data_IF_038626836394
#
_entry.id   IF_038626836394
#
_cell.length_a   1.000
_cell.length_b   1.000
_cell.length_c   1.000
_cell.angle_alpha   90.00
_cell.angle_beta   90.00
_cell.angle_gamma   90.00
#
_symmetry.space_group_name_H-M   'P 1'
#
loop_
_entity.id
_entity.type
_entity.pdbx_description
1 polymer ?
#
# COMPACT_ATOMS: atom_id res chain seq x y z
N UNK A 1 -9.32 -7.16 -6.05
CA UNK A 1 -10.15 -7.19 -7.26
C UNK A 1 -9.61 -5.95 -8.35
N UNK A 2 -8.95 -6.18 -9.13
CA UNK A 2 -8.50 -5.42 -10.25
C UNK A 2 -9.66 -4.86 -10.94
N UNK A 3 -9.57 -3.67 -11.14
CA UNK A 3 -10.78 -2.53 -12.21
C UNK A 3 -10.01 -2.42 -13.67
N UNK A 4 -10.54 -2.76 -14.44
CA UNK A 4 -10.44 -2.63 -16.27
C UNK A 4 -11.05 -1.86 -17.19
N UNK A 5 -12.18 -0.79 -15.65
CA UNK A 5 -13.11 0.17 -17.02
C UNK A 5 -12.16 1.56 -17.04
N UNK A 6 -10.51 1.48 -16.52
CA UNK A 6 -9.71 2.40 -16.84
C UNK A 6 -9.01 1.76 -18.23
N UNK A 7 -8.08 2.94 -18.70
CA UNK A 7 -6.91 2.73 -19.66
C UNK A 7 -5.31 1.95 -19.24
N UNK A 8 -5.47 2.24 -17.96
CA UNK A 8 -4.31 1.40 -16.87
C UNK A 8 -5.35 0.49 -15.64
N UNK A 9 -5.55 -0.88 -15.83
CA UNK A 9 -5.96 -1.27 -15.18
C UNK A 9 -5.54 -1.08 -13.61
N UNK A 10 -6.74 -1.34 -12.83
CA UNK A 10 -6.70 -0.58 -11.32
C UNK A 10 -6.44 -1.46 -10.32
N UNK A 11 -5.25 -1.53 -9.17
CA UNK A 11 -5.55 -2.44 -7.74
C UNK A 11 -5.77 -1.62 -6.66
N UNK A 12 -6.94 -2.06 -6.24
CA UNK A 12 -7.21 -1.24 -5.25
C UNK A 12 -7.08 -1.89 -3.71
N UNK A 13 -6.17 -1.49 -2.96
CA UNK A 13 -5.54 -2.68 -1.58
C UNK A 13 -5.05 -1.56 -1.08
N UNK A 14 -5.33 -2.50 0.37
CA UNK A 14 -4.73 -1.42 1.53
C UNK A 14 -3.26 -1.13 1.45
N UNK A 15 -2.69 -0.21 2.02
CA UNK A 15 -1.67 -0.01 2.81
C UNK A 15 -0.52 -1.19 3.32
N UNK A 16 -1.24 -1.22 4.18
CA UNK A 16 -0.51 -2.93 5.05
C UNK A 16 -0.86 -3.95 3.90
N UNK A 17 -1.30 -4.20 3.07
CA UNK A 17 -1.47 -5.45 2.41
C UNK A 17 -0.08 -5.49 0.99
N UNK A 18 0.56 -4.27 1.09
CA UNK A 18 1.03 -3.99 0.13
C UNK A 18 2.88 -3.70 1.00
N UNK A 19 3.08 -3.81 2.08
CA UNK A 19 4.28 -4.08 2.69
C UNK A 19 4.85 -5.37 1.93
N UNK A 20 6.88 -4.91 2.50
CA UNK A 20 7.46 -6.01 1.40
C UNK A 20 7.28 -5.89 -0.05
N UNK A 21 6.61 -5.53 -0.70
CA UNK A 21 6.76 -5.48 -2.19
C UNK A 21 7.51 -4.47 -2.53
N UNK A 22 8.71 -4.44 -3.45
CA UNK A 22 9.06 -3.62 -3.92
C UNK A 22 8.96 -2.75 -5.24
N UNK A 23 7.86 -3.37 -6.21
CA UNK A 23 7.40 -2.77 -7.58
C UNK A 23 5.38 -3.01 -7.24
N UNK A 24 5.00 -2.51 -8.34
CA UNK A 24 3.40 -2.30 -8.60
C UNK A 24 3.55 -4.38 -9.60
N UNK A 25 2.67 -5.22 -9.02
CA UNK A 25 2.16 -5.68 -9.94
C UNK A 25 2.21 -5.51 -11.36
N UNK A 26 2.50 -6.65 -12.79
CA UNK A 26 2.25 -6.78 -13.67
C UNK A 26 1.28 -7.49 -14.45
N UNK A 27 0.24 -7.21 -15.17
CA UNK A 27 -0.21 -8.24 -15.63
C UNK A 27 0.16 -8.56 -17.23
N UNK A 28 -0.23 -9.39 -17.65
CA UNK A 28 0.32 -10.09 -19.13
C UNK A 28 1.98 -10.28 -19.18
N UNK A 29 2.14 -11.15 -18.53
CA UNK A 29 3.50 -11.46 -18.31
C UNK A 29 4.57 -10.90 -18.57
N UNK A 30 4.16 -9.51 -17.72
CA UNK A 30 5.30 -7.63 -17.52
C UNK A 30 4.61 -7.15 -18.53
N UNK A 31 3.79 -7.58 -19.32
CA UNK A 31 3.25 -5.87 -20.48
C UNK A 31 2.80 -4.95 -20.11
N UNK A 32 1.44 -5.04 -18.82
CA UNK A 32 0.79 -4.31 -18.45
C UNK A 32 0.94 -4.11 -16.60
N UNK A 33 0.96 -2.97 -16.02
CA UNK A 33 1.60 -2.73 -14.98
C UNK A 33 0.40 -2.28 -14.64
N UNK A 34 0.08 -2.57 -13.04
CA UNK A 34 -0.71 -2.11 -12.42
C UNK A 34 -0.60 -0.95 -11.55
N UNK A 35 -1.89 0.21 -11.97
CA UNK A 35 -1.79 1.51 -11.10
C UNK A 35 -2.64 0.75 -9.61
N UNK A 36 -1.96 1.39 -8.36
CA UNK A 36 -2.06 0.54 -7.62
C UNK A 36 -3.38 1.85 -6.53
N UNK A 37 -4.19 1.67 -6.39
CA UNK A 37 -4.54 3.20 -5.40
C UNK A 37 -4.56 2.27 -3.79
N UNK A 38 -3.76 2.73 -3.58
CA UNK A 38 -3.62 2.37 -1.99
C UNK A 38 -4.54 3.31 -0.83
N UNK A 39 -4.68 2.08 -0.08
CA UNK A 39 -6.09 2.65 0.48
C UNK A 39 -5.91 2.84 2.11
N UNK A 40 -6.43 3.33 2.91
CA UNK A 40 -6.14 3.54 4.15
C UNK A 40 -6.85 2.24 4.79
N UNK A 41 -6.95 2.11 6.18
CA UNK A 41 -7.28 0.67 6.98
C UNK A 41 -9.24 1.04 6.96
N UNK A 42 -9.51 2.32 6.67
CA UNK A 42 -11.09 2.57 6.69
C UNK A 42 -11.42 2.01 5.25
N UNK A 43 -10.24 1.80 4.05
CA UNK A 43 -10.67 2.26 2.97
C UNK A 43 -10.86 2.87 1.83
N UNK A 44 -10.62 4.21 2.40
CA UNK A 44 -10.41 5.44 1.90
C UNK A 44 -9.09 6.08 0.58
N UNK A 45 -9.13 6.09 -0.10
CA UNK A 45 -8.10 6.78 -1.17
C UNK A 45 -6.69 7.45 -0.03
N UNK A 46 -5.60 6.88 -0.09
CA UNK A 46 -4.46 7.45 0.69
C UNK A 46 -3.42 8.08 -0.58
N UNK A 47 -2.97 6.87 -1.69
CA UNK A 47 -2.22 7.45 -2.59
C UNK A 47 -2.65 6.76 -3.88
N UNK A 48 -2.51 7.07 -5.14
CA UNK A 48 -2.03 6.67 -6.25
C UNK A 48 -0.96 6.07 -6.85
N UNK A 49 -0.17 5.33 -7.34
CA UNK A 49 1.27 5.47 -7.94
C UNK A 49 0.88 3.42 -8.61
N UNK A 50 2.08 4.30 -10.28
CA UNK A 50 1.95 3.10 -10.22
C UNK A 50 3.63 2.58 -10.09
N UNK A 51 4.78 3.66 -9.99
CA UNK A 51 5.84 2.95 -9.32
C UNK A 51 5.83 2.92 -7.76
N UNK A 52 5.80 1.98 -7.27
CA UNK A 52 5.70 1.31 -5.59
C UNK A 52 6.89 1.94 -5.17
N UNK A 53 8.85 1.56 -5.97
CA UNK A 53 9.71 1.89 -5.49
C UNK A 53 9.59 3.42 -4.66
N UNK A 54 9.78 4.16 -6.28
CA UNK A 54 9.50 5.50 -5.99
C UNK A 54 8.94 5.89 -4.89
N UNK A 55 7.48 5.51 -4.46
CA UNK A 55 5.99 5.58 -3.78
C UNK A 55 6.97 5.71 -2.28
N UNK A 56 7.73 4.55 -2.04
CA UNK A 56 8.01 4.16 -0.41
C UNK A 56 9.00 4.90 0.09
N UNK A 57 10.08 5.95 -0.93
CA UNK A 57 10.89 6.52 -0.96
C UNK A 57 10.74 8.05 -0.24
N UNK A 58 9.20 8.58 -1.57
CA UNK A 58 9.14 10.07 -1.51
C UNK A 58 7.60 10.08 -0.93
N UNK A 59 6.58 9.50 -1.38
CA UNK A 59 4.69 9.55 -1.33
C UNK A 59 4.60 8.79 0.32
N UNK A 60 5.63 7.83 0.88
CA UNK A 60 5.18 7.05 1.67
C UNK A 60 5.58 7.50 3.05
N UNK A 61 6.84 8.76 3.25
CA UNK A 61 7.06 9.05 4.63
C UNK A 61 5.64 10.54 5.00
N UNK A 62 5.33 11.20 3.93
CA UNK A 62 3.80 11.67 3.92
C UNK A 62 2.76 11.30 4.56
N UNK A 63 2.34 9.92 3.78
CA UNK A 63 1.17 8.99 3.72
C UNK A 63 1.30 8.86 5.24
N UNK A 64 2.80 7.80 5.57
CA UNK A 64 2.48 7.26 6.96
C UNK A 64 2.64 8.36 7.79
N UNK A 65 3.21 9.84 7.98
CA UNK A 65 2.88 10.60 9.28
C UNK A 65 1.07 10.88 9.35
N UNK A 66 0.93 11.07 8.07
CA UNK A 66 -1.28 11.36 8.08
C UNK A 66 -1.65 10.14 8.87
N UNK A 67 -1.90 8.87 8.37
CA UNK A 67 -2.41 7.48 8.44
C UNK A 67 -2.36 7.34 10.09
N UNK A 68 -0.52 7.40 10.66
CA UNK A 68 -0.55 7.04 12.03
C UNK A 68 -1.24 7.42 13.02
N UNK A 69 -1.21 9.25 12.42
CA UNK A 69 -2.06 9.67 13.19
C UNK A 69 -3.92 9.64 13.33
N UNK A 70 -4.25 9.52 12.51
CA UNK A 70 -5.42 8.74 12.31
C UNK A 70 -6.01 7.29 12.78
N UNK A 71 -5.38 6.50 12.37
CA UNK A 71 -4.97 5.07 12.79
C UNK A 71 -3.99 4.40 13.56
N UNK A 72 -3.77 5.33 14.78
CA UNK A 72 -2.59 4.36 15.89
C UNK A 72 -2.29 3.17 16.24
N UNK A 73 -3.57 2.41 16.07
CA UNK A 73 -3.59 0.90 16.33
C UNK A 73 -3.18 -0.11 15.28
N UNK A 74 -2.98 0.76 14.00
CA UNK A 74 -2.02 0.08 12.83
C UNK A 74 -0.92 -0.11 12.74
N UNK A 75 -0.20 -1.28 12.13
CA UNK A 75 1.13 -0.81 11.65
C UNK A 75 1.34 0.08 10.36
N UNK A 76 2.59 0.92 11.47
CA UNK A 76 3.38 1.78 10.38
C UNK A 76 4.59 1.73 10.51
N UNK A 77 5.54 0.92 9.66
CA UNK A 77 7.16 0.48 9.73
C UNK A 77 7.50 2.19 9.35
N UNK A 78 8.74 2.20 9.96
CA UNK A 78 9.51 2.91 8.67
C UNK A 78 10.14 2.70 7.64
N UNK A 79 10.85 1.17 7.72
CA UNK A 79 10.91 0.39 6.53
C UNK A 79 9.53 -0.36 5.94
N UNK A 80 8.75 0.07 5.15
CA UNK A 80 7.94 -0.82 4.20
C UNK A 80 8.52 -1.66 3.24
N UNK A 81 9.34 -1.76 3.06
CA UNK A 81 10.08 -2.78 2.01
C UNK A 81 10.54 -4.68 2.43
N UNK A 82 10.41 -4.23 3.60
CA UNK A 82 11.25 -5.39 4.32
C UNK A 82 9.80 -5.93 5.36
N UNK A 83 9.10 -5.16 5.87
CA UNK A 83 7.80 -5.34 6.70
C UNK A 83 6.50 -6.25 6.02
N UNK A 84 6.56 -7.16 7.06
CA UNK A 84 5.71 -8.46 6.62
C UNK A 84 3.43 -7.46 6.23
N UNK A 85 3.59 -7.61 5.08
CA UNK A 85 1.77 -7.48 4.81
C UNK A 85 1.43 -7.96 5.60
N UNK A 86 0.16 -7.19 6.12
CA UNK A 86 -0.80 -7.77 7.21
C UNK A 86 -2.26 -6.87 7.06
N UNK A 87 -3.16 -7.77 7.20
CA UNK A 87 -4.61 -7.28 7.44
C UNK A 87 -5.21 -6.91 8.70
N UNK A 88 -4.35 -7.14 9.62
CA UNK A 88 -4.81 -6.93 11.12
C UNK A 88 -4.26 -5.51 11.87
N UNK A 89 -5.05 -5.20 12.77
CA UNK A 89 -4.73 -4.30 13.63
C UNK A 89 -2.95 -4.99 14.45
N UNK A 90 -2.27 -3.67 15.14
CA UNK A 90 -1.48 -4.43 15.92
C UNK A 90 -2.13 -4.86 16.98
N UNK A 91 -1.73 -6.14 17.14
CA UNK A 91 -2.83 -7.04 18.53
C UNK A 91 -1.00 -6.35 19.89
N UNK A 92 -1.60 -6.14 21.27
CA UNK A 92 -0.62 -6.12 22.38
C UNK A 92 -0.39 -7.05 22.06
N UNK A 93 1.03 -7.43 22.18
CA UNK A 93 1.52 -8.33 22.47
C UNK A 93 1.64 -8.90 23.60
N UNK A 94 0.88 -10.25 23.85
CA UNK A 94 1.14 -10.58 25.50
C UNK A 94 1.88 -11.02 25.74
N UNK A 95 2.98 -9.98 27.04
CA UNK A 95 3.94 -10.78 27.64
C UNK A 95 4.20 -12.33 28.06
#
# INVERSE_FOLDING_TARGET
RIDYSQEQPVLAVRLQEVFGWTAAPTLADGRVPLLLHLLSPARRPAAVTADLDSFWDNGYPGVRADLRGRYPKHSWPDDPRTAPATRRTNTPRSR
#
